data_IF_236683025837
#
_entry.id   IF_236683025837
#
_cell.length_a   1.000
_cell.length_b   1.000
_cell.length_c   1.000
_cell.angle_alpha   90.00
_cell.angle_beta   90.00
_cell.angle_gamma   90.00
#
_symmetry.space_group_name_H-M   'P 1'
#
loop_
_entity.id
_entity.type
_entity.pdbx_description
1 polymer ?
#
# COMPACT_ATOMS: atom_id res chain seq x y z
N UNK A 1 10.53 -26.41 12.22
CA UNK A 1 8.95 -25.86 12.28
C UNK A 1 8.38 -27.05 13.34
N UNK A 2 8.19 -26.72 14.85
CA UNK A 2 8.04 -26.73 15.41
C UNK A 2 6.32 -27.20 16.05
N UNK A 3 5.51 -25.49 15.49
CA UNK A 3 4.35 -25.49 16.22
C UNK A 3 3.65 -25.75 15.09
N UNK A 4 3.95 -25.80 13.87
CA UNK A 4 3.31 -26.36 12.38
C UNK A 4 2.15 -24.57 12.12
N UNK A 5 2.34 -23.70 12.45
CA UNK A 5 1.41 -22.53 12.33
C UNK A 5 1.99 -21.63 11.19
N UNK A 6 0.37 -21.40 10.78
CA UNK A 6 0.95 -20.34 9.65
C UNK A 6 1.33 -18.89 9.93
N UNK A 7 2.19 -18.15 9.24
CA UNK A 7 2.50 -16.99 9.24
C UNK A 7 1.26 -15.81 8.32
N UNK A 8 0.76 -15.26 9.47
CA UNK A 8 0.19 -14.55 8.53
C UNK A 8 0.56 -12.91 8.04
N UNK A 9 0.76 -12.14 7.10
CA UNK A 9 1.31 -11.21 6.52
C UNK A 9 0.54 -10.00 6.65
N UNK A 10 1.42 -9.00 6.50
CA UNK A 10 0.66 -7.65 7.03
C UNK A 10 0.77 -6.48 6.03
N UNK A 11 0.88 -6.88 4.71
CA UNK A 11 0.91 -5.73 3.96
C UNK A 11 -0.04 -5.36 3.42
N UNK A 12 -0.66 -4.27 3.34
CA UNK A 12 -1.95 -3.65 2.99
C UNK A 12 -2.10 -3.14 0.84
N UNK A 13 -3.04 -3.35 0.45
CA UNK A 13 -3.22 -2.94 -0.96
C UNK A 13 -1.89 -2.42 -1.50
N UNK A 14 -2.03 -1.25 -0.89
CA UNK A 14 -0.83 -0.51 -1.73
C UNK A 14 0.45 -0.67 -1.60
N UNK A 15 0.96 -1.11 -0.07
CA UNK A 15 2.08 -1.98 -0.13
C UNK A 15 2.45 -2.93 -0.76
N UNK A 16 1.29 -3.78 -0.80
CA UNK A 16 1.77 -5.12 -1.54
C UNK A 16 1.33 -5.16 -3.13
N UNK A 17 0.73 -4.09 -4.46
CA UNK A 17 0.45 -3.74 -5.10
C UNK A 17 1.46 -3.30 -6.47
N UNK A 18 2.24 -2.22 -5.15
CA UNK A 18 3.40 -1.14 -5.98
C UNK A 18 4.79 -2.04 -4.81
N UNK A 19 4.72 -2.48 -4.61
CA UNK A 19 6.26 -3.47 -4.22
C UNK A 19 6.76 -2.93 -2.88
N UNK A 20 6.31 -1.87 -1.70
CA UNK A 20 6.61 -1.64 -0.77
C UNK A 20 6.30 -2.42 0.22
N UNK A 21 7.64 -3.88 0.03
CA UNK A 21 7.87 -5.09 0.98
C UNK A 21 9.44 -5.30 0.87
N UNK A 22 10.41 -5.99 1.53
CA UNK A 22 11.14 -6.85 1.07
C UNK A 22 10.78 -8.44 0.73
N UNK A 23 10.98 -8.69 -0.11
CA UNK A 23 10.93 -10.25 -0.59
C UNK A 23 11.45 -11.34 -0.16
N UNK A 24 11.05 -12.15 0.38
CA UNK A 24 11.46 -13.15 1.85
C UNK A 24 11.65 -12.34 2.96
N UNK A 25 11.25 -10.96 3.27
CA UNK A 25 11.16 -10.13 4.30
C UNK A 25 9.59 -10.25 5.10
N UNK A 26 9.06 -9.16 4.80
CA UNK A 26 8.15 -8.76 6.12
C UNK A 26 6.98 -8.94 4.44
N UNK A 27 7.55 -9.37 3.48
CA UNK A 27 6.11 -9.19 2.37
C UNK A 27 6.31 -11.08 2.34
N UNK A 28 6.46 -12.05 3.21
CA UNK A 28 6.38 -13.62 3.28
C UNK A 28 5.89 -13.94 4.06
N UNK A 29 4.59 -14.76 3.48
CA UNK A 29 3.76 -14.86 5.02
C UNK A 29 3.08 -16.46 3.97
N UNK A 30 2.22 -17.20 4.50
CA UNK A 30 1.37 -18.36 4.46
C UNK A 30 0.06 -17.26 3.95
N UNK A 31 -0.64 -16.59 4.42
CA UNK A 31 -1.89 -15.85 4.05
C UNK A 31 -1.43 -14.14 4.42
N UNK A 32 -2.32 -13.73 4.05
CA UNK A 32 -2.05 -11.93 4.26
C UNK A 32 -3.61 -11.37 3.70
N UNK A 33 -4.14 -11.44 4.89
CA UNK A 33 -5.63 -11.06 5.19
C UNK A 33 -5.74 -9.97 5.13
N UNK A 34 -5.04 -8.52 4.89
CA UNK A 34 -5.59 -7.77 4.61
C UNK A 34 -4.84 -6.80 3.35
N UNK A 35 -4.24 -7.82 2.79
CA UNK A 35 -3.17 -7.32 1.12
C UNK A 35 -4.60 -6.99 -0.34
N UNK A 36 -5.92 -6.90 0.15
CA UNK A 36 -6.83 -6.74 -0.26
C UNK A 36 -7.76 -5.42 0.26
N UNK A 37 -6.96 -4.77 0.89
CA UNK A 37 -7.83 -3.25 1.70
C UNK A 37 -6.68 -2.53 1.87
N UNK A 38 -7.61 -1.15 0.76
CA UNK A 38 -6.73 -0.12 1.04
C UNK A 38 -6.39 0.26 2.49
N UNK A 39 -5.10 1.67 2.46
CA UNK A 39 -4.92 2.02 3.41
C UNK A 39 -5.89 2.30 4.22
N UNK A 40 -6.36 3.19 4.25
CA UNK A 40 -7.65 3.82 4.79
C UNK A 40 -8.82 2.64 4.94
N UNK A 41 -9.11 1.55 4.78
CA UNK A 41 -10.00 0.93 4.83
C UNK A 41 -8.92 0.02 6.04
N UNK A 42 -7.95 -0.04 6.10
CA UNK A 42 -6.94 -0.37 7.28
C UNK A 42 -7.08 0.00 8.66
N UNK A 43 -7.08 1.51 8.75
CA UNK A 43 -7.06 2.47 9.76
C UNK A 43 -8.65 2.34 10.12
N UNK A 44 -9.81 2.10 9.10
CA UNK A 44 -10.96 2.09 9.33
C UNK A 44 -11.50 0.79 9.97
N UNK A 45 -10.88 -0.63 9.65
CA UNK A 45 -11.32 -1.77 10.37
C UNK A 45 -10.38 -1.85 12.03
N UNK A 46 -9.21 -0.88 11.61
CA UNK A 46 -7.96 -0.79 13.45
C UNK A 46 -9.18 -0.45 14.12
N UNK A 47 -10.08 0.50 13.82
CA UNK A 47 -10.75 1.74 14.93
C UNK A 47 -11.96 0.57 15.35
N UNK A 48 -12.75 0.19 14.11
CA UNK A 48 -13.82 -0.72 14.33
C UNK A 48 -13.11 -1.55 15.66
N UNK A 49 -12.26 -2.54 15.42
CA UNK A 49 -11.61 -3.29 15.98
C UNK A 49 -11.02 -2.87 17.68
N UNK A 50 -11.06 -1.83 17.87
CA UNK A 50 -10.53 -0.96 18.86
C UNK A 50 -9.20 -0.89 19.49
N UNK A 51 -8.48 -0.84 18.14
CA UNK A 51 -6.98 -0.50 18.12
C UNK A 51 -6.79 0.56 19.10
N UNK A 52 -5.63 0.78 19.50
CA UNK A 52 -5.50 1.58 21.10
C UNK A 52 -5.26 2.92 19.60
N UNK A 53 -5.92 4.47 19.56
CA UNK A 53 -5.81 5.54 18.89
C UNK A 53 -3.78 5.73 19.12
N UNK A 54 -3.12 5.59 19.81
CA UNK A 54 -1.72 5.93 19.80
C UNK A 54 -1.01 4.77 18.79
N UNK A 55 -1.70 4.13 18.43
CA UNK A 55 -1.10 2.73 17.24
C UNK A 55 -1.94 3.57 15.71
N UNK A 56 -2.95 3.83 15.99
CA UNK A 56 -3.65 4.54 14.56
C UNK A 56 -2.77 5.85 14.06
N UNK A 57 -2.92 6.66 15.03
CA UNK A 57 -2.65 7.70 15.07
C UNK A 57 -1.02 8.12 14.66
N UNK A 58 0.18 7.04 15.11
CA UNK A 58 1.27 6.90 14.68
C UNK A 58 1.67 7.40 12.91
N UNK A 59 2.53 8.10 12.68
CA UNK A 59 2.72 8.61 11.26
C UNK A 59 3.13 6.97 10.70
N UNK A 60 2.67 6.13 9.51
CA UNK A 60 3.48 4.80 9.30
C UNK A 60 5.05 5.04 8.68
N UNK A 61 5.78 4.40 8.86
CA UNK A 61 7.30 4.41 8.97
C UNK A 61 7.45 2.85 8.16
N UNK A 62 8.46 2.86 8.09
CA UNK A 62 9.20 1.09 7.69
C UNK A 62 10.15 1.03 8.90
N UNK A 63 10.34 1.82 9.57
CA UNK A 63 11.28 2.32 10.92
C UNK A 63 12.86 1.47 10.67
N UNK A 64 12.97 1.11 9.20
CA UNK A 64 14.21 0.82 8.83
C UNK A 64 15.44 1.69 8.85
N UNK A 65 15.15 3.03 9.16
CA UNK A 65 16.56 3.66 9.18
C UNK A 65 16.01 4.95 10.41
N UNK A 66 17.40 5.61 10.99
CA UNK A 66 17.55 6.17 11.97
C UNK A 66 16.67 7.50 12.01
N UNK A 67 16.41 7.97 10.65
CA UNK A 67 16.21 9.16 10.07
C UNK A 67 14.32 9.34 10.63
N UNK A 68 13.60 10.11 10.49
CA UNK A 68 12.48 10.11 10.52
C UNK A 68 11.96 10.19 9.09
N UNK A 69 10.81 9.36 8.50
CA UNK A 69 10.40 9.75 7.32
C UNK A 69 9.23 8.84 7.07
N UNK A 70 8.48 9.30 6.46
CA UNK A 70 6.85 8.86 6.46
C UNK A 70 6.49 7.86 4.76
N UNK A 71 6.45 6.88 5.40
CA UNK A 71 5.98 6.22 3.72
C UNK A 71 5.74 7.21 2.62
N UNK A 72 4.59 7.85 2.80
CA UNK A 72 4.15 9.39 2.23
C UNK A 72 5.31 9.73 1.37
N UNK A 73 6.00 10.80 2.09
CA UNK A 73 7.03 11.30 1.81
C UNK A 73 8.40 10.41 1.01
N UNK A 74 8.51 9.00 1.72
CA UNK A 74 9.65 8.72 1.15
C UNK A 74 9.11 7.27 -0.69
N UNK A 75 7.87 7.49 -0.34
CA UNK A 75 7.29 5.93 -1.86
C UNK A 75 6.46 6.66 -2.19
N UNK A 76 4.93 6.57 -1.82
CA UNK A 76 3.87 7.11 -1.94
C UNK A 76 3.75 8.70 -2.49
N UNK A 77 3.47 9.11 -3.90
CA UNK A 77 3.71 10.58 -4.00
C UNK A 77 2.52 11.21 -3.68
N UNK A 78 1.60 10.07 -3.23
CA UNK A 78 0.28 10.90 -2.64
C UNK A 78 -0.37 10.69 -1.12
N UNK A 79 -0.82 11.58 -0.09
CA UNK A 79 -1.23 10.95 1.20
C UNK A 79 -2.52 9.72 0.83
N UNK A 80 -2.65 8.89 1.99
CA UNK A 80 -2.94 7.73 1.65
C UNK A 80 -4.66 7.79 1.07
N UNK A 81 -5.29 8.57 1.60
CA UNK A 81 -6.64 8.83 1.32
C UNK A 81 -6.80 9.32 -0.03
N UNK A 82 -5.95 10.24 -0.78
CA UNK A 82 -5.62 10.88 -2.15
C UNK A 82 -5.05 9.23 -3.06
N UNK A 83 -4.30 8.41 -2.50
CA UNK A 83 -3.45 7.57 -2.87
C UNK A 83 -4.51 5.98 -3.03
N UNK A 84 -5.20 5.63 -2.41
CA UNK A 84 -6.29 4.92 -2.43
C UNK A 84 -7.34 4.84 -3.48
N UNK A 85 -8.08 5.96 -3.38
CA UNK A 85 -8.70 6.97 -4.59
C UNK A 85 -8.25 6.97 -6.08
N UNK A 86 -6.90 7.26 -5.88
CA UNK A 86 -6.36 7.15 -7.64
C UNK A 86 -5.92 6.00 -7.94
N UNK A 87 -5.59 4.84 -6.99
CA UNK A 87 -5.39 3.33 -7.11
C UNK A 87 -6.65 2.81 -7.44
N UNK A 88 -8.29 2.91 -6.67
CA UNK A 88 -8.98 2.35 -7.11
C UNK A 88 -9.38 2.92 -8.81
N UNK A 89 -9.21 4.22 -8.61
CA UNK A 89 -9.68 5.09 -10.30
C UNK A 89 -9.47 4.16 -11.71
N UNK A 90 -7.65 4.30 -11.12
CA UNK A 90 -7.16 3.05 -12.15
C UNK A 90 -7.41 1.72 -12.64
N UNK A 91 -7.53 1.08 -11.00
CA UNK A 91 -8.35 -0.52 -11.38
C UNK A 91 -9.46 -0.88 -11.66
N UNK A 92 -10.60 0.79 -11.37
CA UNK A 92 -12.02 0.43 -12.10
C UNK A 92 -11.52 1.02 -13.52
N UNK A 93 -11.20 1.91 -14.16
CA UNK A 93 -11.22 2.92 -15.23
C UNK A 93 -11.88 3.66 -15.36
N UNK A 94 -12.13 4.41 -14.35
CA UNK A 94 -12.60 5.80 -13.68
C UNK A 94 -11.72 6.91 -14.68
N UNK A 95 -12.64 7.26 -14.89
CA UNK A 95 -11.65 8.93 -15.84
C UNK A 95 -11.04 9.81 -15.07
N UNK A 96 -9.53 10.03 -15.53
CA UNK A 96 -8.95 10.61 -14.65
C UNK A 96 -9.27 12.24 -14.18
N UNK A 97 -10.31 12.37 -15.09
CA UNK A 97 -11.06 13.87 -14.92
C UNK A 97 -11.86 13.86 -13.61
N UNK A 98 -12.65 12.53 -13.40
CA UNK A 98 -13.37 12.16 -12.61
C UNK A 98 -12.65 11.98 -10.92
N UNK A 99 -11.40 11.39 -11.07
CA UNK A 99 -11.06 11.02 -9.65
C UNK A 99 -9.96 11.59 -9.63
N UNK A 100 -9.65 13.17 -10.20
CA UNK A 100 -8.77 14.08 -10.08
C UNK A 100 -10.09 15.37 -9.47
N UNK A 101 -11.16 15.53 -9.42
CA UNK A 101 -12.38 15.87 -9.39
C UNK A 101 -12.18 15.38 -7.33
N UNK A 102 -12.46 14.09 -7.20
CA UNK A 102 -12.85 13.49 -5.86
C UNK A 102 -11.53 13.68 -5.08
N UNK A 103 -10.22 14.12 -5.41
CA UNK A 103 -9.23 14.27 -4.50
C UNK A 103 -8.35 15.64 -4.66
N UNK A 104 -9.01 16.40 -5.74
CA UNK A 104 -8.70 17.96 -5.21
C UNK A 104 -7.54 17.87 -6.01
N UNK A 105 -7.32 17.52 -7.29
CA UNK A 105 -6.12 17.54 -7.95
C UNK A 105 -6.46 17.72 -10.02
N UNK A 106 -5.66 18.09 -10.55
CA UNK A 106 -5.73 18.09 -11.75
C UNK A 106 -5.74 16.48 -12.71
N UNK A 107 -6.24 16.86 -13.70
CA UNK A 107 -6.44 15.27 -14.68
C UNK A 107 -5.12 15.10 -14.81
N UNK A 108 -4.40 15.91 -15.28
CA UNK A 108 -3.08 15.78 -15.77
C UNK A 108 -1.84 15.00 -14.53
N UNK A 109 -2.16 15.76 -13.14
CA UNK A 109 -1.66 14.96 -11.89
C UNK A 109 -1.73 13.85 -11.70
N UNK A 110 -3.48 13.35 -11.98
CA UNK A 110 -3.86 12.13 -11.86
C UNK A 110 -3.32 10.95 -12.82
N UNK A 111 -2.93 11.74 -14.12
CA UNK A 111 -1.91 10.60 -15.06
C UNK A 111 -0.72 10.43 -14.81
N UNK A 112 0.16 11.87 -14.12
CA UNK A 112 1.17 11.64 -13.42
C UNK A 112 1.35 10.49 -12.63
N UNK A 113 0.39 10.40 -11.40
CA UNK A 113 0.10 9.05 -10.37
C UNK A 113 0.37 7.75 -11.22
N UNK A 114 -0.87 7.92 -11.82
CA UNK A 114 -1.02 6.43 -12.47
C UNK A 114 0.30 6.17 -13.32
N UNK A 115 1.02 6.62 -13.72
CA UNK A 115 2.56 6.67 -14.45
C UNK A 115 3.31 5.86 -13.47
N UNK A 116 3.39 6.81 -12.13
CA UNK A 116 3.83 6.22 -10.95
C UNK A 116 3.70 4.83 -11.05
N UNK A 117 2.13 4.52 -10.19
CA UNK A 117 2.05 3.21 -9.94
C UNK A 117 2.39 2.55 -11.16
N UNK A 118 2.45 2.64 -12.19
CA UNK A 118 2.42 1.77 -13.36
C UNK A 118 4.40 1.42 -13.28
N UNK A 119 4.66 2.12 -12.84
CA UNK A 119 6.27 2.06 -12.98
C UNK A 119 6.27 1.40 -11.98
N UNK A 120 6.32 1.60 -10.51
CA UNK A 120 6.40 0.57 -9.81
C UNK A 120 5.64 -1.03 -9.36
N UNK A 121 4.33 -0.88 -10.41
CA UNK A 121 4.58 -2.38 -10.57
C UNK A 121 4.93 -3.07 -11.68
N UNK A 122 5.47 -2.48 -12.41
CA UNK A 122 6.84 -3.06 -13.38
C UNK A 122 7.93 -3.30 -12.26
N UNK A 123 8.18 -2.37 -11.50
CA UNK A 123 9.29 -2.63 -10.73
C UNK A 123 9.22 -3.68 -9.74
N UNK A 124 7.98 -3.95 -9.38
CA UNK A 124 7.15 -5.08 -8.27
C UNK A 124 7.21 -6.15 -8.38
N UNK A 125 7.17 -6.65 -9.92
CA UNK A 125 6.91 -7.97 -11.08
C UNK A 125 7.55 -8.97 -10.19
N UNK A 126 8.89 -8.86 -9.92
CA UNK A 126 10.14 -9.70 -9.12
C UNK A 126 9.71 -10.19 -8.21
N UNK A 127 9.00 -9.16 -7.37
CA UNK A 127 8.93 -9.41 -5.71
C UNK A 127 7.68 -10.60 -5.67
N UNK A 128 6.89 -10.44 -6.50
CA UNK A 128 6.13 -11.28 -6.37
C UNK A 128 6.17 -12.77 -7.32
N UNK A 129 6.69 -13.08 -8.11
CA UNK A 129 7.70 -14.02 -8.82
C UNK A 129 8.00 -15.14 -7.76
N UNK A 130 7.11 -16.33 -8.02
CA UNK A 130 7.74 -17.43 -7.13
C UNK A 130 9.27 -18.06 -7.63
N UNK A 131 9.98 -18.36 -6.78
CA UNK A 131 10.68 -19.26 -6.91
C UNK A 131 11.40 -19.73 -8.03
N UNK A 132 12.53 -19.94 -8.77
CA UNK A 132 12.16 -20.99 -10.40
C UNK A 132 13.33 -21.70 -9.65
N UNK A 133 12.80 -23.11 -9.90
CA UNK A 133 14.01 -24.59 -9.76
C UNK A 133 14.85 -24.64 -11.29
#
# INVERSE_FOLDING_TARGET
DRLNYAVLGTPNLLEYDQGFFVKNGDGAADIKPIAHLYKTQVYRLAEYLGVPAEIRARPPTTDTYSLPQTQEEFYFVLPYDKMDLCLYGLDHQVPAAEVAQAIGLDADQVELVWKDIAAKRKAARYLHMPPQL
#
